data_IF_124999240717
#
_entry.id   IF_124999240717
#
_cell.length_a   1.000
_cell.length_b   1.000
_cell.length_c   1.000
_cell.angle_alpha   90.00
_cell.angle_beta   90.00
_cell.angle_gamma   90.00
#
_symmetry.space_group_name_H-M   'P 1'
#
loop_
_entity.id
_entity.type
_entity.pdbx_description
1 polymer ?
#
# COMPACT_ATOMS: atom_id res chain seq x y z
N UNK A 1 -2.23 56.37 31.73
CA UNK A 1 -1.60 55.29 31.59
C UNK A 1 -2.81 54.40 30.74
N UNK A 2 -3.33 54.50 29.88
CA UNK A 2 -3.77 53.22 28.52
C UNK A 2 -3.31 52.13 29.00
N UNK A 3 -4.46 51.41 29.39
CA UNK A 3 -3.96 49.64 29.33
C UNK A 3 -4.75 49.12 27.75
N UNK A 4 -3.63 48.80 27.10
CA UNK A 4 -3.67 48.05 25.80
C UNK A 4 -3.30 46.78 26.26
N UNK A 5 -4.86 46.21 26.24
CA UNK A 5 -5.25 44.35 26.46
C UNK A 5 -5.18 44.23 25.34
N UNK A 6 -3.82 43.63 24.87
CA UNK A 6 -3.57 42.67 23.89
C UNK A 6 -4.11 41.11 24.06
N UNK A 7 -5.36 40.99 23.05
CA UNK A 7 -5.68 39.69 23.61
C UNK A 7 -4.69 38.40 22.78
N UNK A 8 -4.36 37.56 23.81
CA UNK A 8 -3.29 36.40 23.29
C UNK A 8 -4.11 35.70 21.97
N UNK A 9 -3.52 35.56 21.17
CA UNK A 9 -3.79 34.67 19.83
C UNK A 9 -3.60 33.13 20.53
N UNK A 10 -4.49 32.48 20.19
CA UNK A 10 -4.17 30.78 20.45
C UNK A 10 -3.76 30.69 18.62
N UNK A 11 -2.76 30.57 19.08
CA UNK A 11 -2.05 29.74 18.00
C UNK A 11 -2.42 28.44 18.23
N UNK A 12 -3.40 27.27 17.27
CA UNK A 12 -3.94 26.39 17.49
C UNK A 12 -2.33 25.72 16.79
N UNK A 13 -1.83 25.07 18.56
CA UNK A 13 -0.52 23.96 18.15
C UNK A 13 -1.22 22.66 17.28
N UNK A 14 -1.30 22.88 15.84
CA UNK A 14 -1.49 21.22 15.17
C UNK A 14 -0.33 21.12 15.15
N UNK A 15 0.25 20.37 16.48
CA UNK A 15 1.33 19.51 16.94
C UNK A 15 1.02 18.40 16.81
N UNK A 16 -0.12 18.00 16.94
CA UNK A 16 -0.53 16.09 17.26
C UNK A 16 -1.90 15.50 16.82
N UNK A 17 -1.15 14.99 15.19
CA UNK A 17 -2.03 13.87 14.89
C UNK A 17 -3.23 14.85 13.60
N UNK A 18 -2.26 14.85 12.41
CA UNK A 18 -2.40 15.38 11.21
C UNK A 18 -2.53 14.10 10.67
N UNK A 19 -3.65 12.94 10.79
CA UNK A 19 -3.59 11.89 9.69
C UNK A 19 -3.57 11.90 8.72
N UNK A 20 -2.29 11.41 7.76
CA UNK A 20 -2.40 11.57 5.87
C UNK A 20 -3.53 11.05 5.71
N UNK A 21 -4.11 12.02 4.81
CA UNK A 21 -5.16 11.92 3.76
C UNK A 21 -4.71 10.75 2.26
N UNK A 22 -5.83 9.75 2.49
CA UNK A 22 -5.38 9.27 0.86
C UNK A 22 -4.87 10.07 0.04
N UNK A 23 -4.46 9.28 -1.13
CA UNK A 23 -3.70 10.38 -2.22
C UNK A 23 -4.86 9.80 -3.48
N UNK A 24 -4.79 10.84 -4.05
CA UNK A 24 -5.31 9.92 -6.15
C UNK A 24 -5.62 11.35 -6.78
N UNK A 25 -4.55 10.91 -7.49
CA UNK A 25 -4.00 11.63 -8.76
C UNK A 25 -4.47 10.91 -10.23
N UNK A 26 -5.24 11.75 -10.81
CA UNK A 26 -5.20 11.10 -12.31
C UNK A 26 -4.12 11.56 -13.06
N UNK A 27 -3.86 10.34 -13.91
CA UNK A 27 -2.55 10.43 -14.75
C UNK A 27 -3.02 9.94 -15.85
N UNK A 28 -3.48 10.41 -17.19
CA UNK A 28 -4.56 9.52 -18.36
C UNK A 28 -5.57 9.14 -17.91
N UNK A 29 -5.77 7.76 -18.31
CA UNK A 29 -6.68 6.62 -18.19
C UNK A 29 -6.71 6.39 -16.95
N UNK A 30 -5.30 6.30 -16.04
CA UNK A 30 -5.09 5.56 -14.43
C UNK A 30 -5.44 6.61 -13.39
N UNK A 31 -5.68 6.40 -12.27
CA UNK A 31 -5.79 6.52 -11.05
C UNK A 31 -4.54 6.26 -10.13
N UNK A 32 -3.58 7.30 -10.15
CA UNK A 32 -2.51 6.57 -8.99
C UNK A 32 -3.03 7.08 -7.59
N UNK A 33 -2.97 5.95 -6.93
CA UNK A 33 -3.36 6.10 -5.57
C UNK A 33 -2.48 5.55 -4.38
N UNK A 34 -2.21 6.51 -3.46
CA UNK A 34 -1.57 6.49 -1.77
C UNK A 34 -2.36 6.53 -0.90
N UNK A 35 -2.96 5.02 -0.33
CA UNK A 35 -3.62 5.13 1.02
C UNK A 35 -2.68 4.63 2.40
N UNK A 36 -3.62 5.72 3.16
CA UNK A 36 -2.26 6.13 4.51
C UNK A 36 -3.02 5.16 5.65
N UNK A 37 -1.79 3.98 6.64
CA UNK A 37 -2.58 3.51 7.83
C UNK A 37 -2.60 4.94 8.79
N UNK A 38 -3.48 4.43 9.67
CA UNK A 38 -3.78 5.60 10.20
C UNK A 38 -2.20 6.58 11.35
N UNK A 39 -1.23 5.74 10.85
CA UNK A 39 -0.32 6.27 11.63
C UNK A 39 0.44 7.19 11.40
N UNK A 40 0.17 7.51 9.30
CA UNK A 40 0.40 7.82 8.92
C UNK A 40 1.61 7.25 7.53
N UNK A 41 1.61 6.15 7.82
CA UNK A 41 2.64 5.36 7.42
C UNK A 41 1.78 4.89 5.73
N UNK A 42 2.67 4.64 4.80
CA UNK A 42 1.75 4.05 3.47
C UNK A 42 1.33 2.83 3.78
N UNK A 43 -0.13 2.35 3.57
CA UNK A 43 -0.63 1.32 3.76
C UNK A 43 -1.13 0.69 2.53
N UNK A 44 -1.50 1.12 0.87
CA UNK A 44 -0.76 0.73 -0.14
C UNK A 44 -0.96 1.62 -1.05
N UNK A 45 -0.26 1.51 -2.61
CA UNK A 45 0.13 2.23 -3.56
C UNK A 45 -0.60 1.49 -4.60
N UNK A 46 -0.95 2.11 -5.89
CA UNK A 46 -1.53 1.27 -6.55
C UNK A 46 -2.59 2.21 -7.78
N UNK A 47 -3.13 1.74 -8.44
CA UNK A 47 -3.74 2.12 -9.59
C UNK A 47 -5.14 1.99 -9.97
N UNK A 48 -5.99 2.92 -10.22
CA UNK A 48 -7.41 2.61 -10.57
C UNK A 48 -7.53 2.77 -12.04
N UNK A 49 -8.09 2.13 -12.48
CA UNK A 49 -8.90 2.54 -13.79
C UNK A 49 -10.04 4.06 -14.00
N UNK A 50 -10.56 4.21 -14.71
CA UNK A 50 -11.42 5.23 -15.41
C UNK A 50 -12.75 4.97 -14.47
N UNK A 51 -13.14 3.52 -14.57
CA UNK A 51 -14.40 3.25 -14.01
C UNK A 51 -14.14 2.85 -12.17
N UNK A 52 -13.10 3.15 -12.25
CA UNK A 52 -12.91 2.69 -10.16
C UNK A 52 -12.53 1.47 -10.21
N UNK A 53 -12.10 0.70 -10.71
CA UNK A 53 -11.84 -0.68 -10.90
C UNK A 53 -10.10 -0.58 -10.32
N UNK A 54 -9.86 -1.38 -9.91
CA UNK A 54 -8.19 -1.83 -9.67
C UNK A 54 -7.50 -2.41 -10.72
N UNK A 55 -6.51 -1.87 -11.11
CA UNK A 55 -5.83 -1.74 -12.33
C UNK A 55 -4.13 -1.72 -12.17
N UNK A 56 -3.52 -2.66 -12.76
CA UNK A 56 -1.96 -3.31 -12.65
C UNK A 56 -1.37 -2.94 -11.31
N UNK A 57 -0.03 -2.91 -10.70
CA UNK A 57 0.65 -3.17 -9.80
C UNK A 57 -0.38 -2.58 -8.37
N UNK A 58 -0.73 -3.44 -7.42
CA UNK A 58 -0.49 -2.98 -6.37
C UNK A 58 0.11 -3.34 -5.25
N UNK A 59 0.81 -2.56 -4.25
CA UNK A 59 1.76 -3.27 -2.92
C UNK A 59 1.40 -2.42 -2.08
N UNK A 60 1.27 -3.64 -1.38
CA UNK A 60 0.75 -3.50 0.37
C UNK A 60 1.63 -3.48 1.40
N UNK A 61 1.57 -2.69 2.26
CA UNK A 61 2.56 -2.14 3.74
C UNK A 61 1.83 -2.47 4.74
N UNK A 62 2.94 -3.16 6.14
CA UNK A 62 2.05 -2.87 7.41
C UNK A 62 2.61 -1.61 8.01
N UNK A 63 2.25 -1.23 9.10
CA UNK A 63 2.42 -0.26 9.97
C UNK A 63 3.39 0.33 10.35
N UNK A 64 4.79 -0.23 9.66
CA UNK A 64 6.12 -0.25 10.29
C UNK A 64 6.78 0.30 8.88
N UNK A 65 5.94 0.28 7.26
CA UNK A 65 6.03 0.21 6.35
C UNK A 65 6.97 -0.96 5.39
N UNK A 66 7.42 -2.41 5.83
CA UNK A 66 7.60 -3.37 5.62
C UNK A 66 6.31 -3.72 4.68
N UNK A 67 6.70 -4.48 3.14
CA UNK A 67 6.05 -4.57 2.41
C UNK A 67 5.19 -6.15 2.77
N UNK A 68 4.08 -6.12 2.84
CA UNK A 68 3.52 -7.59 2.81
C UNK A 68 2.81 -7.85 1.83
N UNK A 69 2.11 -7.41 0.60
CA UNK A 69 2.25 -8.16 -0.68
C UNK A 69 2.07 -7.27 -1.82
N UNK A 70 2.58 -8.30 -3.01
CA UNK A 70 2.42 -7.10 -4.48
C UNK A 70 1.13 -8.39 -5.11
N UNK A 71 0.55 -7.25 -5.72
CA UNK A 71 -0.57 -8.19 -6.38
C UNK A 71 -0.34 -7.29 -7.45
N UNK A 72 -1.08 -7.95 -8.60
CA UNK A 72 -1.26 -7.49 -10.40
C UNK A 72 -3.22 -7.57 -10.33
N UNK A 73 -3.67 -6.80 -10.52
CA UNK A 73 -4.64 -6.52 -10.53
C UNK A 73 -4.94 -6.11 -13.03
N UNK A 74 -6.36 -6.63 -13.09
CA UNK A 74 -6.72 -6.01 -14.76
C UNK A 74 -8.54 -6.08 -14.32
N UNK A 75 -9.41 -4.68 -14.86
CA UNK A 75 -10.19 -4.15 -14.78
C UNK A 75 -11.16 -4.93 -13.35
N UNK A 76 -10.47 -4.70 -12.02
CA UNK A 76 -10.78 -5.58 -10.69
C UNK A 76 -10.41 -6.61 -10.57
N UNK A 77 -9.53 -7.75 -10.98
CA UNK A 77 -9.74 -8.83 -11.46
C UNK A 77 -8.23 -9.36 -10.90
N UNK A 78 -7.80 -10.05 -9.98
CA UNK A 78 -6.68 -10.41 -9.85
C UNK A 78 -5.68 -11.53 -10.70
N UNK A 79 -4.77 -11.08 -11.18
CA UNK A 79 -4.26 -11.74 -12.48
C UNK A 79 -3.04 -11.93 -12.02
N UNK A 80 -2.08 -12.59 -12.78
CA UNK A 80 -0.93 -13.19 -12.83
C UNK A 80 -0.28 -13.63 -11.30
N UNK A 81 0.89 -13.14 -11.05
CA UNK A 81 1.19 -13.40 -9.80
C UNK A 81 1.70 -13.09 -8.77
N UNK A 82 1.09 -13.55 -7.36
CA UNK A 82 1.28 -12.65 -6.20
C UNK A 82 2.18 -12.97 -5.00
N UNK A 83 2.68 -11.87 -4.78
CA UNK A 83 3.77 -12.35 -3.77
C UNK A 83 3.23 -11.76 -2.15
N UNK A 84 3.07 -12.57 -1.29
CA UNK A 84 2.64 -12.47 0.06
C UNK A 84 4.12 -12.43 1.28
N UNK A 85 4.35 -11.45 1.76
CA UNK A 85 5.23 -11.49 2.78
C UNK A 85 4.88 -11.49 3.72
N UNK A 86 5.49 -12.33 4.54
CA UNK A 86 5.29 -12.46 6.20
C UNK A 86 6.51 -13.52 7.09
N UNK A 87 7.00 -12.20 7.86
CA UNK A 87 8.39 -12.52 8.81
C UNK A 87 9.40 -12.84 7.56
N UNK A 88 9.74 -14.09 8.16
CA UNK A 88 10.64 -15.00 6.83
C UNK A 88 9.76 -15.99 6.00
N UNK A 89 8.77 -15.98 5.77
CA UNK A 89 8.23 -16.58 4.78
C UNK A 89 7.87 -15.66 3.62
N UNK A 90 7.98 -16.61 2.59
CA UNK A 90 6.93 -15.51 1.19
C UNK A 90 6.32 -16.41 0.58
N UNK A 91 5.13 -16.28 0.11
CA UNK A 91 4.23 -17.08 -0.78
C UNK A 91 4.11 -16.55 -1.86
N UNK A 92 4.35 -17.48 -3.24
CA UNK A 92 4.23 -16.84 -4.89
C UNK A 92 2.92 -17.81 -4.80
N UNK A 93 2.04 -16.91 -5.26
CA UNK A 93 0.31 -17.52 -5.86
C UNK A 93 0.38 -17.13 -6.79
N UNK A 94 -0.10 -18.01 -8.43
CA UNK A 94 0.07 -17.72 -9.45
C UNK A 94 -1.32 -18.07 -9.64
N UNK A 95 -2.15 -17.12 -10.23
CA UNK A 95 -3.78 -16.69 -10.63
C UNK A 95 -3.70 -17.24 -12.43
N UNK A 96 -4.77 -17.79 -12.85
CA UNK A 96 -5.22 -18.29 -14.00
C UNK A 96 -6.22 -17.93 -13.89
N UNK A 97 -6.87 -17.66 -14.90
CA UNK A 97 -8.58 -17.26 -15.24
C UNK A 97 -9.16 -17.55 -13.85
N UNK A 98 -8.47 -16.45 -12.84
CA UNK A 98 -9.12 -15.83 -11.34
C UNK A 98 -9.42 -17.14 -10.26
N UNK A 99 -8.33 -18.32 -11.26
CA UNK A 99 -7.95 -19.56 -9.90
C UNK A 99 -6.85 -19.41 -10.08
N UNK A 100 -6.55 -19.57 -8.01
CA UNK A 100 -5.59 -20.43 -8.20
C UNK A 100 -4.72 -21.60 -8.93
N UNK A 101 -3.58 -21.66 -9.38
CA UNK A 101 -2.97 -22.26 -10.73
C UNK A 101 -1.68 -22.70 -9.40
N UNK A 102 -1.35 -22.40 -8.87
CA UNK A 102 0.02 -22.35 -7.89
C UNK A 102 0.21 -22.13 -6.81
N UNK A 103 0.83 -22.15 -5.52
CA UNK A 103 1.18 -21.62 -4.74
C UNK A 103 2.63 -22.57 -4.28
N UNK A 104 3.48 -21.66 -4.12
CA UNK A 104 5.26 -21.97 -4.06
C UNK A 104 5.71 -21.13 -2.32
N UNK A 105 5.74 -21.84 -1.69
CA UNK A 105 6.37 -21.03 -0.55
C UNK A 105 7.37 -21.23 -0.36
N UNK A 106 8.43 -20.53 0.17
CA UNK A 106 10.06 -19.46 0.15
C UNK A 106 10.41 -19.35 1.66
N UNK A 107 11.17 -19.92 2.40
CA UNK A 107 12.00 -19.75 3.34
C UNK A 107 12.82 -18.54 3.04
N UNK A 108 12.83 -17.66 3.46
CA UNK A 108 13.80 -16.46 3.43
C UNK A 108 14.99 -16.92 4.77
N UNK A 109 16.12 -17.24 4.28
CA UNK A 109 17.18 -17.43 5.24
C UNK A 109 18.07 -16.50 4.96
N UNK A 110 18.90 -16.08 5.71
CA UNK A 110 19.91 -14.50 5.22
C UNK A 110 20.10 -14.42 4.31
N UNK A 111 19.58 -13.85 2.95
CA UNK A 111 20.23 -13.53 1.86
C UNK A 111 20.58 -14.09 0.65
N UNK A 112 19.86 -15.20 0.42
CA UNK A 112 20.01 -15.82 -0.66
C UNK A 112 18.66 -16.29 -0.92
N UNK A 113 17.88 -15.76 -2.22
CA UNK A 113 16.60 -16.99 -2.50
C UNK A 113 17.44 -18.17 -3.17
N UNK A 114 17.35 -19.05 -2.65
CA UNK A 114 17.51 -20.42 -3.67
C UNK A 114 15.96 -21.08 -4.06
N UNK A 115 16.31 -21.12 -5.47
CA UNK A 115 14.99 -21.41 -6.12
C UNK A 115 15.04 -23.21 -5.91
N UNK A 116 14.31 -23.19 -5.04
CA UNK A 116 14.03 -25.08 -5.26
C UNK A 116 12.70 -25.61 -5.90
N UNK A 117 12.83 -25.88 -7.05
CA UNK A 117 11.60 -26.23 -7.77
C UNK A 117 11.76 -27.92 -8.28
N UNK A 118 10.42 -28.98 -7.35
CA UNK A 118 10.33 -30.18 -7.32
C UNK A 118 11.35 -31.03 -9.00
#
# INVERSE_FOLDING_TARGET
MMIFSASMMYAQDCSKTCKKKNSYVQNGDVIETVLYHDNGVVAQTGTYNLDNKLEGEWISFDTEGNKTAKAQYSNGEKVGTWFFYQGKEMKEVTYTDSRIAEVVTYAIEDTRVVSNRP
#
